data_IF_830409797658
#
_entry.id   IF_830409797658
#
_cell.length_a   1.000
_cell.length_b   1.000
_cell.length_c   1.000
_cell.angle_alpha   90.00
_cell.angle_beta   90.00
_cell.angle_gamma   90.00
#
_symmetry.space_group_name_H-M   'P 1'
#
loop_
_entity.id
_entity.type
_entity.pdbx_description
1 polymer ?
#
# COMPACT_ATOMS: atom_id res chain seq x y z
N UNK A 1 19.43 57.59 -1.88
CA UNK A 1 20.56 57.41 -3.26
C UNK A 1 21.26 56.46 -3.56
N UNK A 2 20.78 55.35 -4.51
CA UNK A 2 21.33 53.95 -4.84
C UNK A 2 21.79 53.26 -3.03
N UNK A 3 22.11 52.02 -3.16
CA UNK A 3 22.12 50.41 -4.83
C UNK A 3 22.45 49.35 -4.64
N UNK A 4 21.68 48.93 -5.06
CA UNK A 4 22.11 47.17 -5.71
C UNK A 4 22.56 46.10 -5.01
N UNK A 5 21.55 45.25 -4.91
CA UNK A 5 22.59 43.38 -4.92
C UNK A 5 23.59 42.91 -5.24
N UNK A 6 24.68 42.13 -5.16
CA UNK A 6 25.17 40.90 -6.10
C UNK A 6 25.87 40.40 -4.57
N UNK A 7 25.83 38.49 -4.52
CA UNK A 7 25.53 37.29 -4.86
C UNK A 7 27.04 36.45 -5.75
N UNK A 8 26.53 35.22 -5.72
CA UNK A 8 27.54 34.31 -6.53
C UNK A 8 29.39 34.03 -5.95
N UNK A 9 29.42 33.12 -5.79
CA UNK A 9 29.19 31.62 -6.03
C UNK A 9 30.50 30.53 -5.94
N UNK A 10 29.95 29.35 -5.16
CA UNK A 10 30.56 27.86 -5.95
C UNK A 10 32.50 27.36 -5.97
N UNK A 11 32.04 26.58 -5.86
CA UNK A 11 33.29 25.27 -6.42
C UNK A 11 34.67 25.41 -5.45
N UNK A 12 35.66 24.07 -5.41
CA UNK A 12 35.04 22.33 -5.33
C UNK A 12 35.87 21.99 -4.55
N UNK A 13 35.76 20.20 -5.04
CA UNK A 13 37.10 18.96 -4.86
C UNK A 13 38.02 18.85 -4.17
N UNK A 14 38.55 17.58 -3.42
CA UNK A 14 39.14 16.59 -3.41
C UNK A 14 38.86 15.20 -2.43
N UNK A 15 39.27 14.11 -2.71
CA UNK A 15 39.62 12.93 -3.89
C UNK A 15 40.88 12.71 -3.23
N UNK A 16 40.14 11.23 -3.03
CA UNK A 16 41.23 10.14 -3.16
C UNK A 16 42.86 9.32 -2.46
N UNK A 17 42.21 8.71 -1.34
CA UNK A 17 43.30 7.71 -1.30
C UNK A 17 44.76 7.65 -0.21
N UNK A 18 45.06 6.39 0.11
CA UNK A 18 45.17 5.14 -0.11
C UNK A 18 44.59 4.52 1.10
N UNK A 19 45.22 3.16 1.10
CA UNK A 19 44.97 2.26 2.00
C UNK A 19 45.74 1.33 2.65
N UNK A 20 46.11 0.89 4.43
CA UNK A 20 46.47 0.08 4.84
C UNK A 20 45.46 -0.99 5.63
N UNK A 21 46.07 -2.10 6.15
CA UNK A 21 45.27 -2.82 7.07
C UNK A 21 46.17 -3.20 7.79
N UNK A 22 45.00 -4.37 9.42
CA UNK A 22 45.56 -4.92 10.44
C UNK A 22 45.60 -4.49 11.62
N UNK A 23 45.32 -4.60 12.88
CA UNK A 23 45.30 -4.37 14.02
C UNK A 23 44.24 -4.75 14.60
N UNK A 24 44.58 -5.79 15.94
CA UNK A 24 43.90 -6.15 17.68
C UNK A 24 43.56 -5.13 18.30
N UNK A 25 43.11 -5.08 18.95
CA UNK A 25 43.40 -4.44 20.15
C UNK A 25 41.67 -4.14 21.11
N UNK A 26 41.41 -4.43 22.51
CA UNK A 26 40.21 -3.89 23.41
C UNK A 26 40.91 -3.04 24.02
N UNK A 27 39.68 -2.95 24.81
CA UNK A 27 39.42 -1.65 26.22
C UNK A 27 39.88 -0.45 26.25
N UNK A 28 38.67 0.68 26.71
CA UNK A 28 39.04 2.10 27.38
C UNK A 28 38.00 3.09 26.72
N UNK A 29 36.91 3.19 27.53
CA UNK A 29 36.12 4.33 27.60
C UNK A 29 35.71 5.24 28.07
N UNK A 30 36.61 6.55 27.93
CA UNK A 30 36.02 7.47 29.03
C UNK A 30 34.74 8.60 28.39
N UNK A 31 34.27 9.21 29.15
CA UNK A 31 33.08 9.20 28.53
C UNK A 31 33.62 11.14 28.17
N UNK A 32 32.50 10.97 26.58
CA UNK A 32 32.29 12.05 25.85
C UNK A 32 30.83 12.47 25.98
N UNK A 33 30.41 13.89 25.62
CA UNK A 33 29.15 14.66 25.12
C UNK A 33 28.62 13.78 24.29
N UNK A 34 27.35 13.97 23.44
CA UNK A 34 26.51 13.02 22.72
C UNK A 34 26.58 13.73 21.11
N UNK A 35 26.89 13.05 20.40
CA UNK A 35 26.65 13.46 19.20
C UNK A 35 25.82 12.60 18.46
N UNK A 36 24.69 13.18 17.29
CA UNK A 36 24.00 13.11 16.63
C UNK A 36 23.41 12.21 16.17
N UNK A 37 22.51 11.46 16.56
CA UNK A 37 22.62 9.43 16.12
C UNK A 37 22.23 9.86 14.55
N UNK A 38 22.60 9.17 13.39
CA UNK A 38 22.70 9.66 11.78
C UNK A 38 22.42 7.89 11.87
N UNK A 39 21.02 7.93 11.33
CA UNK A 39 20.22 6.61 11.50
C UNK A 39 20.80 5.97 10.31
N UNK A 40 21.74 4.47 11.01
CA UNK A 40 21.98 3.46 9.70
C UNK A 40 20.92 3.14 9.16
N UNK A 41 20.05 3.30 8.12
CA UNK A 41 19.33 2.65 7.50
C UNK A 41 19.44 1.96 6.31
N UNK A 42 20.42 0.51 6.92
CA UNK A 42 21.03 -0.50 6.19
C UNK A 42 20.93 -1.90 6.68
N UNK A 43 20.23 -2.12 7.51
CA UNK A 43 21.09 -3.52 8.41
C UNK A 43 19.57 -4.41 8.76
N UNK A 44 18.49 -3.48 8.93
CA UNK A 44 17.01 -4.05 9.17
C UNK A 44 16.77 -4.84 7.40
N UNK A 45 16.71 -6.37 8.21
CA UNK A 45 15.78 -7.44 7.26
C UNK A 45 14.57 -6.83 7.45
N UNK A 46 13.31 -6.96 6.05
CA UNK A 46 12.64 -6.70 6.30
C UNK A 46 11.59 -8.41 7.40
N UNK A 47 11.26 -8.20 8.04
CA UNK A 47 10.64 -9.81 8.93
C UNK A 47 9.66 -10.15 8.29
N UNK A 48 9.67 -11.62 8.15
CA UNK A 48 8.94 -12.43 7.45
C UNK A 48 7.45 -11.91 8.65
N UNK A 49 6.07 -12.59 7.79
CA UNK A 49 4.91 -12.72 8.99
C UNK A 49 5.47 -13.67 10.04
N UNK A 50 4.53 -13.30 11.41
CA UNK A 50 4.27 -14.09 12.45
C UNK A 50 3.44 -15.23 11.97
N UNK A 51 3.47 -16.67 12.49
CA UNK A 51 2.77 -17.65 12.44
C UNK A 51 1.42 -17.09 13.04
N UNK A 52 0.19 -16.71 13.18
CA UNK A 52 -1.08 -16.74 13.55
C UNK A 52 -2.22 -17.60 12.86
N UNK A 53 -2.80 -18.11 13.79
CA UNK A 53 -3.73 -19.09 13.41
C UNK A 53 -4.81 -18.66 12.42
N UNK A 54 -4.40 -19.32 11.20
CA UNK A 54 -5.81 -18.56 10.46
C UNK A 54 -6.85 -19.11 10.75
N UNK A 55 -8.36 -18.33 10.64
CA UNK A 55 -9.38 -19.09 11.23
C UNK A 55 -10.12 -18.91 9.62
N UNK A 56 -9.48 -19.45 9.20
CA UNK A 56 -10.28 -19.51 7.29
C UNK A 56 -11.60 -20.10 7.76
N UNK A 57 -12.93 -20.06 7.14
CA UNK A 57 -13.82 -20.69 6.93
C UNK A 57 -13.23 -21.15 5.30
N UNK A 58 -13.28 -22.86 5.60
CA UNK A 58 -13.08 -23.56 4.08
C UNK A 58 -14.38 -23.26 2.99
N UNK A 59 -13.56 -22.57 1.98
CA UNK A 59 -14.86 -23.00 0.97
C UNK A 59 -14.56 -23.93 -0.16
N UNK A 60 -16.04 -24.35 -0.14
CA UNK A 60 -16.14 -25.57 -1.38
C UNK A 60 -16.61 -25.04 -2.60
N UNK A 61 -15.88 -24.09 -2.59
CA UNK A 61 -15.26 -23.54 -4.73
C UNK A 61 -15.36 -24.21 -5.43
N UNK A 62 -16.40 -24.91 -5.86
CA UNK A 62 -16.16 -25.98 -7.25
C UNK A 62 -15.10 -25.98 -8.12
N UNK A 63 -14.14 -26.52 -8.11
CA UNK A 63 -13.19 -26.13 -9.40
C UNK A 63 -13.77 -26.66 -10.91
N UNK A 64 -14.50 -25.46 -11.85
CA UNK A 64 -14.63 -25.92 -13.06
C UNK A 64 -14.00 -26.95 -13.77
N UNK A 65 -14.25 -28.46 -13.27
CA UNK A 65 -13.41 -29.38 -14.37
C UNK A 65 -14.94 -29.12 -15.42
N UNK A 66 -14.42 -29.19 -16.76
CA UNK A 66 -15.35 -28.92 -17.61
C UNK A 66 -16.50 -29.71 -18.11
N UNK A 67 -16.82 -30.77 -17.39
CA UNK A 67 -17.30 -32.33 -18.26
C UNK A 67 -18.13 -32.73 -16.70
N UNK A 68 -18.79 -32.00 -15.68
CA UNK A 68 -20.18 -32.61 -15.02
C UNK A 68 -21.41 -31.95 -15.32
N UNK A 69 -22.20 -32.64 -15.15
CA UNK A 69 -24.07 -32.51 -14.99
C UNK A 69 -23.94 -31.57 -13.79
N UNK A 70 -25.17 -30.53 -14.65
CA UNK A 70 -25.84 -29.62 -13.40
C UNK A 70 -25.69 -29.84 -11.54
N UNK A 71 -25.13 -29.16 -10.94
CA UNK A 71 -25.56 -29.49 -9.67
C UNK A 71 -26.97 -29.11 -9.46
N UNK A 72 -27.38 -29.53 -7.97
CA UNK A 72 -29.12 -29.09 -7.65
C UNK A 72 -28.87 -27.66 -7.19
N UNK A 73 -30.01 -26.86 -7.23
CA UNK A 73 -30.48 -25.45 -7.22
C UNK A 73 -29.97 -25.12 -5.31
N UNK A 74 -28.93 -25.35 -4.79
CA UNK A 74 -28.01 -24.67 -3.85
C UNK A 74 -27.82 -23.41 -4.16
N UNK A 75 -28.79 -21.89 -4.06
CA UNK A 75 -28.34 -21.01 -3.71
C UNK A 75 -26.84 -20.36 -3.29
N UNK A 76 -25.50 -20.41 -4.44
CA UNK A 76 -24.39 -20.21 -3.40
C UNK A 76 -24.69 -18.96 -3.04
N UNK A 77 -24.14 -18.72 -1.09
CA UNK A 77 -24.01 -17.31 -0.96
C UNK A 77 -22.44 -17.18 0.06
N UNK A 78 -22.40 -15.87 -0.60
CA UNK A 78 -20.69 -15.87 -0.16
C UNK A 78 -20.67 -15.14 1.16
N UNK A 79 -19.71 -15.84 2.42
CA UNK A 79 -19.80 -16.04 3.49
C UNK A 79 -20.12 -14.04 4.34
N UNK A 80 -20.71 -13.69 4.48
CA UNK A 80 -21.16 -12.51 4.98
C UNK A 80 -19.79 -11.79 6.10
N UNK A 81 -19.01 -10.77 5.83
CA UNK A 81 -18.89 -10.03 6.53
C UNK A 81 -19.60 -9.61 8.31
N UNK A 82 -18.65 -9.90 8.99
CA UNK A 82 -19.73 -9.72 10.73
C UNK A 82 -18.83 -9.38 11.12
N UNK A 83 -18.89 -7.60 11.39
CA UNK A 83 -18.24 -6.25 11.87
C UNK A 83 -18.23 -7.04 13.69
N UNK A 84 -17.56 -6.73 14.12
CA UNK A 84 -17.01 -6.86 15.35
C UNK A 84 -17.15 -6.49 16.40
N UNK A 85 -17.92 -5.81 17.25
CA UNK A 85 -18.17 -4.85 18.08
C UNK A 85 -16.80 -4.10 18.82
N UNK A 86 -16.75 -2.83 18.85
CA UNK A 86 -15.97 -2.13 19.48
C UNK A 86 -14.97 -2.42 20.71
N UNK A 87 -14.37 -3.22 20.48
CA UNK A 87 -12.99 -3.41 21.88
C UNK A 87 -12.79 -2.30 22.92
N UNK A 88 -12.66 -1.34 22.18
CA UNK A 88 -11.94 0.33 22.58
C UNK A 88 -13.10 1.06 22.10
N UNK A 89 -13.26 2.13 23.07
CA UNK A 89 -13.99 3.91 23.06
C UNK A 89 -13.74 4.19 21.22
N UNK A 90 -14.61 4.65 20.58
CA UNK A 90 -14.16 5.49 19.50
C UNK A 90 -14.25 6.96 19.59
N UNK A 91 -12.91 7.42 18.86
CA UNK A 91 -13.03 9.02 19.78
C UNK A 91 -14.12 9.72 19.16
N UNK A 92 -14.40 10.89 20.24
CA UNK A 92 -15.64 11.38 19.60
C UNK A 92 -15.42 12.83 19.58
N UNK A 93 -14.22 13.43 20.59
CA UNK A 93 -13.50 14.63 20.53
C UNK A 93 -11.82 14.56 19.97
N UNK A 94 -11.65 15.37 19.24
CA UNK A 94 -10.20 15.30 19.40
C UNK A 94 -8.72 15.26 20.60
N UNK A 95 -8.12 13.96 20.56
CA UNK A 95 -7.67 14.35 21.94
C UNK A 95 -5.98 14.25 21.67
N UNK A 96 -5.37 15.00 20.33
CA UNK A 96 -4.04 14.82 20.20
C UNK A 96 -3.26 16.14 20.18
N UNK A 97 -4.33 17.14 20.44
CA UNK A 97 -3.59 18.60 20.53
C UNK A 97 -3.33 19.22 19.77
N UNK A 98 -3.61 18.74 18.96
CA UNK A 98 -3.27 19.41 17.32
C UNK A 98 -3.86 20.76 16.64
N UNK A 99 -3.45 21.88 16.62
CA UNK A 99 -4.22 23.19 16.45
C UNK A 99 -4.63 23.48 15.22
N UNK A 100 -3.92 22.95 14.24
CA UNK A 100 -3.85 22.69 12.69
C UNK A 100 -5.62 21.93 12.48
N UNK A 101 -6.66 22.68 12.59
CA UNK A 101 -8.09 22.29 11.87
C UNK A 101 -7.75 22.50 10.22
N UNK A 102 -8.52 21.43 9.18
CA UNK A 102 -9.43 22.01 8.32
C UNK A 102 -9.60 22.91 8.01
N UNK A 103 -9.05 23.47 6.74
CA UNK A 103 -9.12 25.39 6.24
C UNK A 103 -10.25 25.06 5.63
N UNK A 104 -10.87 23.93 4.76
CA UNK A 104 -12.29 23.22 4.30
C UNK A 104 -12.70 22.34 3.58
N UNK A 105 -13.31 21.51 3.89
CA UNK A 105 -13.80 20.21 3.31
C UNK A 105 -13.10 19.61 2.33
N UNK A 106 -12.62 20.52 1.52
CA UNK A 106 -11.22 20.43 0.10
C UNK A 106 -9.72 19.52 0.32
N UNK A 107 -9.85 20.26 1.79
CA UNK A 107 -8.79 19.34 2.74
C UNK A 107 -8.72 17.80 2.98
N UNK A 108 -8.60 16.75 1.97
CA UNK A 108 -8.73 15.63 2.08
C UNK A 108 -7.69 15.07 2.37
N UNK A 109 -7.83 13.77 3.93
CA UNK A 109 -6.26 13.05 3.66
C UNK A 109 -7.17 11.45 2.95
N UNK A 110 -6.06 11.13 1.63
CA UNK A 110 -6.21 9.43 1.56
C UNK A 110 -5.88 8.70 2.06
N UNK A 111 -6.09 7.96 2.79
CA UNK A 111 -5.73 6.59 3.25
C UNK A 111 -5.00 5.30 2.69
N UNK A 112 -3.94 5.06 2.17
CA UNK A 112 -3.82 4.12 1.66
C UNK A 112 -2.85 3.10 2.05
N UNK A 113 -3.25 1.78 2.04
CA UNK A 113 -2.88 0.67 2.53
C UNK A 113 -2.23 -0.46 1.69
N UNK A 114 -0.94 -0.85 1.26
CA UNK A 114 -0.50 -1.64 0.40
C UNK A 114 0.25 -3.15 0.77
N UNK A 115 0.16 -3.96 0.04
CA UNK A 115 0.69 -5.22 0.47
C UNK A 115 -0.21 -6.11 0.52
N UNK A 116 -1.73 -5.93 0.08
CA UNK A 116 -2.83 -6.44 0.51
C UNK A 116 -3.14 -7.60 -0.48
N UNK A 117 -4.33 -8.42 -0.03
CA UNK A 117 -5.03 -8.68 0.71
C UNK A 117 -4.23 -9.51 2.25
N UNK A 118 -3.72 -8.92 2.86
CA UNK A 118 -2.89 -9.83 4.18
C UNK A 118 -3.20 -10.61 4.95
N UNK A 119 -3.37 -11.71 4.86
CA UNK A 119 -4.25 -12.83 6.22
C UNK A 119 -4.17 -12.09 7.61
N UNK A 120 -3.42 -11.80 7.84
CA UNK A 120 -2.86 -11.22 9.43
C UNK A 120 -3.57 -10.04 10.00
N UNK A 121 -3.54 -8.74 8.71
CA UNK A 121 -4.04 -7.58 9.37
C UNK A 121 -5.31 -7.24 8.89
N UNK A 122 -5.55 -7.34 7.55
CA UNK A 122 -6.88 -7.28 6.68
C UNK A 122 -8.24 -7.21 7.37
N UNK A 123 -8.51 -8.40 8.00
CA UNK A 123 -9.57 -8.77 8.65
C UNK A 123 -9.55 -7.53 9.99
N UNK A 124 -8.40 -7.35 10.36
CA UNK A 124 -8.42 -6.46 12.14
C UNK A 124 -8.77 -5.12 11.18
N UNK A 125 -8.32 -4.60 10.65
CA UNK A 125 -8.95 -3.35 9.44
C UNK A 125 -10.07 -3.24 9.02
N UNK A 126 -11.11 -4.17 8.84
CA UNK A 126 -12.43 -4.02 7.99
C UNK A 126 -13.01 -3.68 9.17
N UNK A 127 -12.79 -4.71 10.30
CA UNK A 127 -13.60 -4.59 11.80
C UNK A 127 -13.11 -3.09 12.43
N UNK A 128 -11.81 -2.37 12.39
CA UNK A 128 -11.97 -1.23 12.97
C UNK A 128 -12.50 0.02 11.68
N UNK A 129 -13.02 -0.51 10.63
CA UNK A 129 -13.42 0.85 9.87
C UNK A 129 -14.93 0.33 9.66
N UNK A 130 -15.40 -0.86 10.04
CA UNK A 130 -17.07 -1.07 10.14
C UNK A 130 -17.22 -0.17 11.75
N UNK A 131 -16.45 -0.20 12.48
CA UNK A 131 -16.91 0.20 13.97
C UNK A 131 -17.04 2.08 13.67
N UNK A 132 -15.80 2.32 13.18
CA UNK A 132 -15.73 3.54 12.58
C UNK A 132 -17.03 4.21 12.24
N UNK A 133 -17.52 3.92 10.83
CA UNK A 133 -18.78 4.02 9.46
C UNK A 133 -20.13 3.32 10.44
N UNK A 134 -20.24 2.84 11.40
CA UNK A 134 -21.53 2.26 12.03
C UNK A 134 -21.14 3.57 13.18
N UNK A 135 -21.23 4.59 12.92
CA UNK A 135 -21.31 6.05 14.04
C UNK A 135 -22.62 6.58 13.58
N UNK A 136 -23.66 6.97 13.96
CA UNK A 136 -24.79 7.29 13.37
C UNK A 136 -24.45 9.26 13.16
N UNK A 137 -23.12 9.76 13.66
CA UNK A 137 -22.88 11.23 13.35
C UNK A 137 -21.69 11.51 12.62
N UNK A 138 -21.37 11.03 12.71
CA UNK A 138 -20.12 11.54 11.12
C UNK A 138 -20.31 10.92 9.78
N UNK A 139 -20.12 11.20 8.76
CA UNK A 139 -19.43 10.73 7.44
C UNK A 139 -18.60 8.99 7.36
N UNK A 140 -19.46 8.42 6.86
CA UNK A 140 -18.24 6.88 6.57
C UNK A 140 -16.96 7.44 5.92
N UNK A 141 -16.00 7.15 6.55
CA UNK A 141 -14.75 6.82 5.88
C UNK A 141 -14.19 5.78 4.78
N UNK A 142 -13.97 5.85 3.90
CA UNK A 142 -13.19 4.63 3.20
C UNK A 142 -12.33 5.01 2.83
N UNK A 143 -11.21 4.13 2.57
CA UNK A 143 -10.07 4.23 2.30
C UNK A 143 -9.39 3.10 1.21
N UNK A 144 -8.23 3.24 0.60
CA UNK A 144 -8.12 2.78 -0.66
C UNK A 144 -7.09 1.60 -0.61
N UNK A 145 -7.32 0.15 -0.50
CA UNK A 145 -6.18 -0.66 -0.40
C UNK A 145 -5.19 -0.74 -1.93
N UNK A 146 -4.12 -1.30 -1.65
CA UNK A 146 -3.25 -1.17 -2.92
C UNK A 146 -2.51 -2.43 -2.83
N UNK A 147 -3.39 -3.79 -3.84
CA UNK A 147 -3.95 -5.03 -3.75
C UNK A 147 -2.35 -5.62 -4.27
N UNK A 148 -1.31 -6.92 -3.79
CA UNK A 148 -0.47 -7.26 -4.86
C UNK A 148 -1.04 -9.23 -4.85
N UNK A 149 -0.83 -9.41 -5.95
CA UNK A 149 -1.16 -10.34 -6.29
C UNK A 149 -0.63 -12.15 -6.12
N UNK A 150 0.85 -11.79 -5.01
CA UNK A 150 1.27 -12.74 -4.87
C UNK A 150 0.06 -13.34 -3.30
N UNK A 151 -0.42 -12.66 -2.90
CA UNK A 151 -1.49 -12.88 -1.52
C UNK A 151 -2.16 -14.41 -2.25
N UNK A 152 -2.65 -14.48 -3.01
CA UNK A 152 -3.19 -15.33 -4.07
C UNK A 152 -2.69 -16.99 -4.06
N UNK A 153 -1.40 -16.50 -3.51
CA UNK A 153 -0.57 -17.76 -3.49
C UNK A 153 0.04 -17.91 -2.54
N UNK A 154 0.26 -17.07 -1.66
CA UNK A 154 0.81 -17.47 -0.37
C UNK A 154 1.59 -15.73 0.74
N UNK A 155 1.52 -15.76 1.46
CA UNK A 155 1.93 -14.46 2.47
C UNK A 155 3.76 -13.82 2.21
N UNK A 156 4.53 -14.76 1.34
CA UNK A 156 5.90 -14.77 1.21
C UNK A 156 5.82 -14.61 -0.52
N UNK A 157 6.92 -13.37 -0.90
CA UNK A 157 7.26 -13.40 -2.55
C UNK A 157 7.44 -14.68 -3.13
N UNK A 158 8.49 -14.77 -2.39
CA UNK A 158 9.05 -16.29 -2.96
C UNK A 158 8.20 -17.28 -3.41
N UNK A 159 6.88 -17.29 -2.42
CA UNK A 159 5.98 -18.55 -3.51
C UNK A 159 5.36 -17.79 -4.38
N UNK A 160 5.44 -16.69 -5.23
CA UNK A 160 4.47 -17.09 -6.69
C UNK A 160 5.99 -16.57 -7.24
N UNK A 161 6.67 -16.20 -6.90
CA UNK A 161 8.39 -16.15 -7.87
C UNK A 161 8.84 -17.33 -8.10
N UNK A 162 8.47 -18.51 -7.38
CA UNK A 162 8.77 -19.81 -7.67
C UNK A 162 7.51 -20.78 -8.01
N UNK A 163 6.58 -20.29 -8.44
CA UNK A 163 5.01 -20.83 -8.23
C UNK A 163 4.76 -22.19 -7.27
N UNK A 164 5.03 -21.77 -5.87
CA UNK A 164 4.98 -22.80 -4.85
C UNK A 164 3.54 -22.26 -3.82
N UNK A 165 2.49 -22.11 -4.78
CA UNK A 165 1.08 -21.76 -4.37
C UNK A 165 0.77 -22.61 -3.10
N UNK A 166 0.23 -22.12 -2.00
CA UNK A 166 -0.21 -22.69 -0.95
C UNK A 166 -2.11 -22.43 -1.53
N UNK A 167 -2.79 -23.85 -1.68
CA UNK A 167 -4.28 -23.42 -2.03
C UNK A 167 -4.88 -22.68 -1.59
N UNK A 168 -4.75 -22.96 0.13
CA UNK A 168 -5.62 -21.72 1.25
C UNK A 168 -5.15 -20.61 1.15
N UNK A 169 -4.38 -20.11 0.49
CA UNK A 169 -4.59 -18.97 0.64
C UNK A 169 -5.01 -17.91 -0.70
N UNK A 170 -5.37 -18.69 -1.93
CA UNK A 170 -6.30 -18.19 -2.32
C UNK A 170 -7.98 -17.57 -2.09
N UNK A 171 -8.35 -18.43 -1.48
CA UNK A 171 -9.37 -18.46 -0.81
C UNK A 171 -9.75 -17.85 0.61
N UNK A 172 -8.74 -17.38 1.13
CA UNK A 172 -8.50 -16.28 1.92
C UNK A 172 -8.34 -14.72 1.36
N UNK A 173 -7.49 -14.74 0.42
CA UNK A 173 -7.13 -13.52 -0.65
C UNK A 173 -8.79 -13.23 -1.22
N UNK A 174 -8.95 -13.79 -1.76
CA UNK A 174 -10.73 -13.79 -2.11
C UNK A 174 -11.24 -13.31 -1.25
N UNK A 175 -11.38 -14.01 -0.11
CA UNK A 175 -12.47 -13.43 1.18
C UNK A 175 -12.40 -12.39 2.03
N UNK A 176 -10.95 -12.03 2.13
CA UNK A 176 -11.00 -10.67 2.60
C UNK A 176 -11.31 -9.27 1.33
N UNK A 177 -10.67 -9.69 0.30
CA UNK A 177 -10.85 -8.33 -1.00
C UNK A 177 -12.16 -8.74 -1.54
N UNK A 178 -13.08 -9.58 -1.26
CA UNK A 178 -14.66 -9.39 -1.31
C UNK A 178 -15.23 -8.63 0.09
N UNK A 179 -15.03 -9.07 0.81
CA UNK A 179 -15.38 -8.35 2.21
C UNK A 179 -14.50 -6.19 2.16
N UNK A 180 -13.64 -5.91 1.40
CA UNK A 180 -13.26 -5.19 1.23
C UNK A 180 -14.00 -4.22 0.42
N UNK A 181 -14.70 -4.90 -1.12
CA UNK A 181 -15.21 -4.51 -1.90
C UNK A 181 -16.83 -4.17 -1.43
N UNK A 182 -16.98 -5.24 -0.94
CA UNK A 182 -18.94 -4.46 -0.23
C UNK A 182 -18.09 -3.57 0.80
N UNK A 183 -17.31 -3.31 1.82
CA UNK A 183 -17.64 -2.37 2.47
C UNK A 183 -17.45 -1.11 2.14
N UNK A 184 -16.97 -0.74 0.28
CA UNK A 184 -16.65 0.29 0.12
C UNK A 184 -16.06 1.33 -0.14
N UNK A 185 -14.68 0.12 0.52
CA UNK A 185 -13.34 0.54 0.02
C UNK A 185 -12.82 0.63 -1.33
N UNK A 186 -11.80 1.14 -1.98
CA UNK A 186 -11.19 1.52 -3.24
C UNK A 186 -9.85 0.32 -3.35
N UNK A 187 -9.96 -0.91 -4.37
CA UNK A 187 -8.97 -1.13 -4.38
C UNK A 187 -7.96 -0.88 -5.54
N UNK A 188 -6.70 -1.18 -5.70
CA UNK A 188 -6.08 -0.32 -6.45
C UNK A 188 -4.43 -1.61 -6.83
N UNK A 189 -3.68 -1.64 -7.79
CA UNK A 189 -3.37 -2.48 -8.35
C UNK A 189 -1.08 -2.05 -7.72
N UNK A 190 -0.82 -3.31 -7.14
CA UNK A 190 0.57 -3.44 -6.32
C UNK A 190 1.16 -4.20 -6.99
N UNK A 191 1.64 -4.67 -8.25
CA UNK A 191 2.04 -5.38 -9.02
C UNK A 191 1.61 -7.51 -8.48
N UNK A 192 1.91 -8.04 -9.33
CA UNK A 192 2.38 -9.82 -8.70
C UNK A 192 3.07 -9.87 -7.93
N UNK A 193 4.33 -9.60 -8.21
CA UNK A 193 5.37 -10.20 -7.55
C UNK A 193 6.09 -9.38 -6.13
N UNK A 194 5.21 -7.84 -6.20
CA UNK A 194 5.73 -6.74 -5.52
C UNK A 194 7.64 -6.42 -5.79
N UNK A 195 8.35 -7.15 -6.57
CA UNK A 195 9.48 -7.33 -7.09
C UNK A 195 10.37 -7.49 -6.07
N UNK A 196 10.23 -8.10 -4.83
CA UNK A 196 10.81 -8.09 -3.83
C UNK A 196 12.14 -9.34 -4.04
N UNK A 197 13.07 -8.92 -3.57
CA UNK A 197 14.42 -9.72 -3.89
C UNK A 197 15.06 -9.75 -2.13
N UNK A 198 14.36 -11.45 -1.92
CA UNK A 198 14.61 -11.60 -0.66
C UNK A 198 15.93 -12.04 -0.18
N UNK A 199 17.06 -11.96 -1.36
CA UNK A 199 18.56 -12.27 -1.23
C UNK A 199 19.49 -10.49 -0.65
N UNK A 200 19.16 -9.36 -1.57
CA UNK A 200 19.07 -8.25 -1.30
C UNK A 200 18.27 -7.12 -0.37
N UNK A 201 16.97 -7.88 -0.04
CA UNK A 201 16.28 -7.59 1.37
C UNK A 201 15.69 -6.23 0.78
N UNK A 202 15.24 -6.05 -0.80
CA UNK A 202 14.47 -4.87 -0.99
C UNK A 202 13.74 -5.20 -2.10
N UNK A 203 13.06 -4.02 -2.88
CA UNK A 203 12.59 -4.36 -4.28
C UNK A 203 13.65 -4.47 -5.21
N UNK A 204 13.64 -4.96 -6.20
CA UNK A 204 14.72 -5.43 -7.59
C UNK A 204 14.41 -5.28 -8.36
N UNK A 205 14.11 -4.32 -9.44
CA UNK A 205 13.36 -4.22 -10.72
C UNK A 205 13.82 -4.42 -11.99
N UNK A 206 15.13 -4.86 -11.97
CA UNK A 206 16.11 -5.17 -12.78
C UNK A 206 16.30 -6.62 -12.55
N UNK A 207 16.61 -7.48 -11.34
CA UNK A 207 16.57 -8.50 -11.04
C UNK A 207 15.37 -9.33 -11.27
N UNK A 208 14.33 -8.88 -10.47
CA UNK A 208 12.98 -10.11 -10.43
C UNK A 208 12.45 -10.27 -11.63
N UNK A 209 12.19 -9.10 -12.92
CA UNK A 209 11.56 -9.97 -13.70
C UNK A 209 12.69 -10.94 -14.48
N UNK A 210 13.73 -11.37 -14.30
CA UNK A 210 15.02 -12.60 -14.48
C UNK A 210 14.43 -13.49 -13.93
N UNK A 211 14.21 -13.61 -12.70
CA UNK A 211 14.23 -14.98 -12.12
C UNK A 211 12.55 -15.38 -11.59
N UNK A 212 11.94 -14.21 -11.41
CA UNK A 212 10.56 -14.41 -11.42
C UNK A 212 9.85 -15.72 -12.48
N UNK A 213 8.93 -17.03 -12.32
CA UNK A 213 8.16 -17.31 -12.77
C UNK A 213 7.11 -17.16 -13.25
N UNK A 214 6.29 -17.43 -14.32
CA UNK A 214 4.86 -16.68 -14.54
C UNK A 214 4.08 -17.93 -15.43
N UNK A 215 3.13 -18.24 -14.19
CA UNK A 215 2.28 -19.01 -14.66
C UNK A 215 2.09 -19.16 -16.30
N UNK A 216 1.37 -20.66 -16.69
CA UNK A 216 1.38 -20.44 -18.08
C UNK A 216 -0.36 -19.82 -18.92
N UNK A 217 -1.10 -19.54 -18.01
CA UNK A 217 -2.22 -18.72 -18.35
C UNK A 217 -1.83 -17.11 -18.44
N UNK A 218 -0.69 -16.54 -18.07
CA UNK A 218 -0.07 -15.59 -18.05
C UNK A 218 1.19 -15.39 -18.65
N UNK A 219 1.47 -16.69 -19.35
CA UNK A 219 2.78 -16.38 -19.99
C UNK A 219 3.17 -15.55 -21.15
N UNK A 220 1.49 -15.15 -22.44
CA UNK A 220 1.72 -14.66 -22.96
C UNK A 220 1.97 -12.61 -22.34
N UNK A 221 2.25 -12.25 -21.44
CA UNK A 221 2.52 -11.37 -20.32
C UNK A 221 3.72 -11.19 -20.62
N UNK A 222 5.06 -11.82 -21.09
CA UNK A 222 6.12 -11.85 -21.19
C UNK A 222 6.50 -11.64 -19.15
N UNK A 223 7.65 -11.00 -19.25
CA UNK A 223 8.00 -11.06 -17.55
C UNK A 223 8.70 -9.63 -17.32
N UNK A 224 8.91 -8.28 -18.24
CA UNK A 224 8.89 -7.27 -17.93
C UNK A 224 7.93 -6.54 -16.57
N UNK A 225 8.69 -5.58 -15.98
CA UNK A 225 7.97 -4.90 -14.87
C UNK A 225 6.48 -4.41 -15.36
N UNK A 226 6.00 -3.42 -16.32
CA UNK A 226 4.98 -3.26 -16.45
C UNK A 226 3.51 -4.52 -16.36
N UNK A 227 4.37 -5.63 -16.88
CA UNK A 227 3.71 -6.49 -17.38
C UNK A 227 3.82 -7.52 -16.20
N UNK A 228 4.42 -7.16 -14.80
CA UNK A 228 4.18 -7.68 -13.42
C UNK A 228 2.96 -7.14 -12.90
N UNK A 229 3.07 -5.81 -13.12
CA UNK A 229 1.73 -5.02 -13.07
C UNK A 229 0.51 -5.18 -13.05
N UNK A 230 0.50 -5.97 -14.52
CA UNK A 230 -0.76 -6.24 -15.46
C UNK A 230 -0.84 -7.87 -14.67
N UNK A 231 -0.01 -8.49 -14.62
CA UNK A 231 -0.39 -9.87 -13.48
C UNK A 231 -1.03 -9.96 -12.36
N UNK A 232 -0.59 -8.78 -11.79
CA UNK A 232 -1.22 -8.72 -10.77
C UNK A 232 -2.93 -8.40 -10.64
N UNK A 233 -2.69 -7.20 -11.10
CA UNK A 233 -4.67 -7.03 -11.52
C UNK A 233 -5.02 -8.12 -12.37
N UNK A 234 -4.61 -8.92 -13.21
CA UNK A 234 -5.43 -9.88 -13.44
C UNK A 234 -5.64 -10.96 -12.80
N UNK A 235 -4.61 -11.57 -11.74
CA UNK A 235 -5.07 -12.32 -10.90
C UNK A 235 -5.87 -11.54 -10.11
N UNK A 236 -6.49 -10.80 -9.61
CA UNK A 236 -7.35 -9.93 -9.06
C UNK A 236 -8.70 -9.97 -9.78
N UNK A 237 -8.36 -9.22 -11.12
CA UNK A 237 -10.34 -9.64 -11.79
C UNK A 237 -10.81 -11.25 -11.89
N UNK A 238 -9.31 -11.94 -12.50
CA UNK A 238 -9.84 -13.07 -13.02
C UNK A 238 -10.93 -13.96 -11.19
N UNK A 239 -10.08 -13.40 -9.82
CA UNK A 239 -10.52 -14.21 -8.81
C UNK A 239 -12.08 -13.41 -8.28
N UNK A 240 -12.18 -11.95 -9.09
CA UNK A 240 -13.42 -11.22 -8.94
C UNK A 240 -14.38 -11.82 -9.54
N UNK A 241 -14.02 -11.96 -10.89
CA UNK A 241 -15.13 -12.53 -12.14
C UNK A 241 -16.35 -12.88 -11.84
N UNK A 242 -16.32 -13.87 -10.82
CA UNK A 242 -17.70 -14.67 -10.40
C UNK A 242 -18.75 -14.25 -9.96
N UNK A 243 -19.99 -13.98 -10.51
CA UNK A 243 -21.20 -13.25 -10.59
C UNK A 243 -21.61 -13.72 -9.04
N UNK A 244 -21.57 -15.10 -8.52
CA UNK A 244 -22.47 -15.50 -7.28
C UNK A 244 -21.52 -14.68 -6.18
N UNK A 245 -20.60 -14.18 -6.37
CA UNK A 245 -19.91 -13.05 -5.02
C UNK A 245 -20.88 -12.14 -4.99
N UNK A 246 -21.35 -11.46 -5.58
CA UNK A 246 -22.16 -10.08 -6.14
C UNK A 246 -23.88 -10.16 -6.11
N UNK A 247 -24.04 -10.71 -5.13
CA UNK A 247 -25.65 -11.00 -4.20
C UNK A 247 -26.74 -9.71 -4.90
N UNK A 248 -26.35 -8.46 -5.00
CA UNK A 248 -26.95 -7.03 -4.93
C UNK A 248 -26.65 -6.49 -5.76
N UNK A 249 -27.63 -5.34 -6.42
CA UNK A 249 -26.85 -4.39 -7.12
C UNK A 249 -26.31 -3.36 -6.77
N UNK A 250 -26.17 -3.05 -5.23
CA UNK A 250 -24.77 -2.37 -4.45
C UNK A 250 -23.83 -3.18 -4.50
N UNK A 251 -23.45 -4.31 -4.65
CA UNK A 251 -22.41 -5.27 -4.84
C UNK A 251 -22.25 -5.31 -5.55
N UNK A 252 -23.06 -5.90 -7.46
CA UNK A 252 -22.26 -6.20 -8.55
C UNK A 252 -21.99 -3.61 -8.68
N UNK A 253 -22.23 -2.85 -8.11
CA UNK A 253 -22.11 -1.74 -8.47
C UNK A 253 -20.49 -1.48 -7.40
N UNK A 254 -20.33 -1.86 -6.63
CA UNK A 254 -19.27 -2.24 -5.89
C UNK A 254 -18.06 -2.64 -6.98
N UNK A 255 -18.26 -3.91 -7.35
CA UNK A 255 -17.42 -4.68 -8.07
C UNK A 255 -17.39 -3.61 -9.47
N UNK A 256 -17.98 -3.04 -9.85
CA UNK A 256 -17.83 -2.65 -11.04
C UNK A 256 -16.56 -1.66 -10.63
N UNK A 257 -16.82 -0.99 -9.57
CA UNK A 257 -16.03 0.50 -9.05
C UNK A 257 -14.42 -0.42 -8.87
N UNK A 258 -14.59 -1.69 -8.26
CA UNK A 258 -13.39 -1.60 -7.83
C UNK A 258 -12.61 -2.54 -9.51
N UNK A 259 -13.16 -2.89 -9.90
CA UNK A 259 -12.33 -3.33 -11.37
C UNK A 259 -12.14 -2.29 -11.89
N UNK A 260 -13.18 -0.93 -12.37
CA UNK A 260 -12.57 -0.12 -13.20
C UNK A 260 -11.48 0.41 -12.10
N UNK A 261 -11.10 0.62 -10.83
CA UNK A 261 -10.38 1.38 -10.24
C UNK A 261 -8.99 0.80 -10.21
N UNK A 262 -9.05 -1.17 -10.52
CA UNK A 262 -7.77 -1.77 -10.34
C UNK A 262 -7.22 -1.75 -11.93
N UNK A 263 -7.87 -1.60 -12.40
CA UNK A 263 -7.22 -1.37 -14.23
C UNK A 263 -7.13 0.61 -14.28
N UNK A 264 -7.17 1.31 -13.16
CA UNK A 264 -6.76 2.61 -13.42
C UNK A 264 -5.89 3.42 -12.78
N UNK A 265 -5.84 2.72 -11.59
CA UNK A 265 -4.94 3.21 -10.50
C UNK A 265 -3.79 2.11 -9.93
N UNK A 266 -2.65 2.83 -9.61
CA UNK A 266 -1.59 1.70 -9.37
C UNK A 266 -0.67 2.63 -8.35
N UNK A 267 -0.11 1.45 -7.23
CA UNK A 267 1.37 1.58 -6.55
C UNK A 267 2.67 1.05 -7.24
N UNK A 268 3.63 1.62 -7.29
CA UNK A 268 5.14 0.84 -7.74
C UNK A 268 5.70 0.51 -6.01
N UNK A 269 5.69 -1.00 -6.23
CA UNK A 269 6.22 -1.39 -5.06
C UNK A 269 7.89 -0.80 -4.60
N UNK A 270 7.55 -0.66 -3.01
CA UNK A 270 9.40 0.44 -2.67
C UNK A 270 9.51 1.83 -3.55
N UNK A 271 8.20 2.37 -4.34
CA UNK A 271 8.50 3.48 -5.24
C UNK A 271 8.01 4.96 -5.07
N UNK A 272 7.86 5.75 -4.22
CA UNK A 272 6.89 6.98 -4.34
C UNK A 272 7.15 7.52 -5.40
N UNK A 273 6.78 7.01 -6.26
CA UNK A 273 6.48 7.55 -8.05
C UNK A 273 4.89 8.26 -8.15
N UNK A 274 4.84 9.62 -8.68
CA UNK A 274 3.60 9.90 -8.71
C UNK A 274 3.65 10.33 -10.45
N UNK A 275 2.90 9.12 -10.89
CA UNK A 275 2.84 10.38 -12.83
C UNK A 275 1.17 10.00 -12.81
N UNK A 276 0.80 11.28 -13.11
CA UNK A 276 -0.11 11.57 -13.40
C UNK A 276 -0.10 12.86 -14.29
N UNK A 277 -1.43 12.92 -15.27
CA UNK A 277 -1.93 14.21 -15.96
C UNK A 277 -0.72 15.32 -15.82
N UNK A 278 0.13 15.91 -16.34
CA UNK A 278 0.72 16.94 -16.18
C UNK A 278 1.46 17.07 -14.76
N UNK A 279 1.87 16.13 -14.27
CA UNK A 279 2.95 15.41 -13.18
C UNK A 279 3.06 14.03 -13.17
N UNK A 280 4.85 14.48 -12.95
CA UNK A 280 6.29 13.11 -13.08
C UNK A 280 7.11 13.42 -12.33
N UNK A 281 6.92 12.96 -10.83
CA UNK A 281 8.00 13.06 -10.17
C UNK A 281 8.22 11.78 -9.64
N UNK A 282 9.54 11.72 -9.21
CA UNK A 282 10.14 10.43 -8.09
C UNK A 282 10.92 11.21 -6.77
N UNK A 283 10.92 10.40 -5.38
CA UNK A 283 11.46 10.68 -4.10
C UNK A 283 11.69 9.35 -3.63
N UNK A 284 12.52 9.56 -2.52
CA UNK A 284 12.51 8.79 -1.64
C UNK A 284 13.59 7.38 -1.73
N UNK A 285 14.15 7.60 -3.30
CA UNK A 285 14.99 5.91 -3.50
C UNK A 285 16.03 6.39 -2.76
N UNK A 286 16.24 5.13 -2.28
CA UNK A 286 17.79 4.91 -1.49
C UNK A 286 18.46 4.87 -2.31
N UNK A 287 19.96 5.00 -2.11
CA UNK A 287 21.53 4.66 -3.04
C UNK A 287 21.39 3.52 -4.13
N UNK A 288 20.91 2.67 -3.48
CA UNK A 288 20.77 1.65 -4.20
C UNK A 288 19.65 1.27 -5.39
N UNK A 289 18.51 2.02 -5.19
CA UNK A 289 17.52 2.61 -6.01
C UNK A 289 18.14 2.96 -7.25
N UNK A 290 19.10 3.94 -7.30
CA UNK A 290 19.31 5.05 -8.32
C UNK A 290 19.88 4.14 -9.67
N UNK A 291 19.85 4.72 -10.48
CA UNK A 291 20.90 4.51 -11.92
C UNK A 291 19.67 3.77 -12.51
N UNK A 292 20.25 2.20 -12.64
CA UNK A 292 19.37 1.64 -13.35
C UNK A 292 17.98 1.12 -12.81
N UNK A 293 18.01 1.17 -11.59
CA UNK A 293 17.11 0.27 -10.65
C UNK A 293 15.90 2.04 -10.95
N UNK A 294 16.39 2.97 -10.65
CA UNK A 294 15.10 4.04 -10.57
C UNK A 294 14.75 4.21 -12.54
N UNK A 295 15.40 4.52 -13.23
CA UNK A 295 15.17 4.41 -14.85
C UNK A 295 14.13 3.39 -15.56
N UNK A 296 14.40 1.93 -14.79
CA UNK A 296 13.10 0.86 -14.62
C UNK A 296 11.86 1.33 -14.05
N UNK A 297 12.12 1.31 -12.93
CA UNK A 297 11.01 1.94 -12.07
C UNK A 297 10.29 3.15 -13.00
N UNK A 298 11.30 4.38 -13.36
CA UNK A 298 10.39 5.50 -14.31
C UNK A 298 9.58 4.64 -15.33
N UNK A 299 10.53 4.20 -16.55
CA UNK A 299 9.95 2.99 -17.40
C UNK A 299 8.57 2.41 -17.10
N UNK A 300 8.66 1.61 -15.87
CA UNK A 300 7.21 1.03 -15.26
C UNK A 300 6.00 1.71 -15.30
N UNK A 301 6.40 3.11 -14.99
CA UNK A 301 5.57 4.04 -14.38
C UNK A 301 4.74 5.23 -16.00
N UNK A 302 5.64 5.14 -16.72
CA UNK A 302 5.51 5.90 -17.46
C UNK A 302 4.73 4.64 -18.68
N UNK A 303 5.14 3.42 -19.15
CA UNK A 303 4.45 2.26 -19.64
C UNK A 303 3.11 2.21 -18.94
N UNK A 304 2.85 1.96 -17.66
CA UNK A 304 1.73 2.49 -17.28
C UNK A 304 0.75 3.71 -17.62
N UNK A 305 1.52 4.60 -17.49
CA UNK A 305 0.43 5.69 -18.00
C UNK A 305 0.79 5.85 -19.38
N UNK A 306 0.75 5.05 -20.17
CA UNK A 306 0.88 4.73 -21.74
C UNK A 306 -0.63 4.22 -21.95
N UNK A 307 -0.75 2.98 -21.10
CA UNK A 307 -1.61 2.19 -21.56
C UNK A 307 -1.76 0.73 -22.66
N UNK A 308 -2.45 0.08 -23.36
CA UNK A 308 -2.30 -0.23 -24.18
C UNK A 308 -0.81 -1.62 -24.01
N UNK A 309 -1.15 -2.12 -22.98
CA UNK A 309 -0.06 -2.70 -22.76
C UNK A 309 -0.68 -4.20 -23.19
N UNK A 310 0.58 -4.68 -23.67
CA UNK A 310 0.70 -6.41 -24.70
C UNK A 310 -0.43 -7.29 -23.80
N UNK A 311 -0.16 -7.90 -22.53
CA UNK A 311 -1.10 -9.01 -22.21
C UNK A 311 -2.17 -8.39 -21.82
N UNK A 312 -2.58 -7.55 -21.99
CA UNK A 312 -3.98 -6.89 -22.09
C UNK A 312 -3.93 -5.50 -23.02
N UNK A 313 -4.38 -5.49 -24.24
CA UNK A 313 -4.40 -4.35 -24.92
C UNK A 313 -5.51 -3.02 -24.66
N UNK A 314 -6.66 -3.32 -24.31
CA UNK A 314 -7.45 -2.62 -23.55
C UNK A 314 -7.16 -1.93 -22.38
N UNK A 315 -6.18 -1.63 -22.15
CA UNK A 315 -5.92 -1.13 -20.73
C UNK A 315 -5.95 0.31 -21.05
N UNK A 316 -6.11 0.83 -20.57
CA UNK A 316 -6.16 2.58 -20.40
C UNK A 316 -4.95 2.98 -19.42
N UNK A 317 -4.52 4.06 -19.58
CA UNK A 317 -3.46 4.84 -18.47
C UNK A 317 -4.01 4.59 -17.44
N UNK A 318 -2.79 4.02 -16.69
CA UNK A 318 -2.88 4.05 -15.27
C UNK A 318 -2.31 5.02 -14.46
N UNK A 319 -2.63 5.56 -13.14
CA UNK A 319 -2.20 6.92 -12.27
C UNK A 319 -1.46 5.86 -11.33
N UNK A 320 0.16 5.83 -11.70
CA UNK A 320 0.36 5.98 -10.34
C UNK A 320 0.65 7.04 -8.94
N UNK A 321 0.29 6.41 -8.20
CA UNK A 321 0.34 6.98 -6.80
C UNK A 321 1.52 7.22 -5.86
N UNK A 322 2.34 8.20 -5.64
CA UNK A 322 3.17 7.87 -4.67
C UNK A 322 2.18 8.34 -3.37
N UNK A 323 3.21 8.77 -2.00
CA UNK A 323 2.61 9.36 -1.07
C UNK A 323 3.19 10.69 -0.28
N UNK A 324 2.69 11.56 0.21
CA UNK A 324 3.10 12.27 1.37
C UNK A 324 3.76 12.13 2.55
N UNK A 325 2.93 11.09 3.31
CA UNK A 325 3.21 10.80 4.18
C UNK A 325 3.36 9.00 4.41
N UNK A 326 4.28 8.87 5.27
CA UNK A 326 4.40 7.77 5.34
C UNK A 326 4.38 6.76 7.18
N UNK A 327 3.49 6.08 7.33
CA UNK A 327 3.10 5.15 8.73
C UNK A 327 4.08 3.61 9.35
N UNK A 328 4.95 3.56 9.44
CA UNK A 328 5.40 2.21 9.60
C UNK A 328 5.52 2.38 11.38
N UNK A 329 4.39 1.10 11.29
CA UNK A 329 3.92 0.66 12.55
C UNK A 329 4.54 -0.56 13.11
N UNK A 330 5.50 -0.92 14.49
CA UNK A 330 6.07 -2.00 14.41
C UNK A 330 5.65 -3.84 14.92
N UNK A 331 5.30 -3.98 14.09
CA UNK A 331 5.00 -5.63 14.24
C UNK A 331 5.16 -6.27 15.35
N UNK A 332 6.41 -6.01 16.41
CA UNK A 332 7.01 -6.53 17.25
C UNK A 332 6.97 -5.95 18.57
N UNK A 333 6.78 -4.66 18.36
CA UNK A 333 7.41 -3.77 20.13
C UNK A 333 5.84 -3.42 20.66
N UNK A 334 5.52 -3.31 21.91
CA UNK A 334 4.75 -2.90 22.68
C UNK A 334 4.55 -1.08 22.33
N UNK A 335 3.81 -1.24 21.88
CA UNK A 335 3.60 0.61 21.64
C UNK A 335 2.79 1.66 22.45
N UNK A 336 2.31 2.58 22.53
CA UNK A 336 1.70 3.71 23.20
C UNK A 336 0.68 4.05 22.07
N UNK A 337 -0.77 3.53 22.33
CA UNK A 337 -1.75 3.53 20.96
C UNK A 337 -2.09 4.93 21.09
N UNK A 338 -1.66 5.72 22.00
CA UNK A 338 -2.56 7.38 21.95
C UNK A 338 -0.81 8.33 21.63
N UNK A 339 -0.12 7.86 22.00
CA UNK A 339 1.18 8.41 21.38
C UNK A 339 1.28 8.47 19.89
N UNK A 340 1.26 7.01 19.29
CA UNK A 340 1.39 6.65 17.71
C UNK A 340 0.13 7.49 17.40
N UNK A 341 -1.45 7.24 17.46
CA UNK A 341 -2.15 7.90 16.79
C UNK A 341 -1.65 9.33 16.20
N UNK A 342 -1.13 10.04 18.00
CA UNK A 342 -1.20 11.75 17.66
C UNK A 342 0.02 11.94 17.02
N UNK A 343 1.18 10.83 17.22
CA UNK A 343 2.16 11.37 15.66
C UNK A 343 1.78 11.39 14.35
N UNK A 344 1.09 9.48 14.27
CA UNK A 344 0.18 9.79 12.94
C UNK A 344 -0.02 11.20 12.34
N UNK A 345 -1.77 11.38 13.23
CA UNK A 345 -2.34 12.30 13.32
C UNK A 345 -1.54 13.39 12.76
N UNK A 346 -0.59 14.37 13.33
CA UNK A 346 0.38 15.39 13.36
C UNK A 346 1.08 15.29 11.81
N UNK A 347 1.84 14.13 11.78
CA UNK A 347 2.33 13.85 10.17
C UNK A 347 1.77 13.81 9.26
N UNK A 348 0.79 13.33 9.00
CA UNK A 348 -0.36 13.89 8.11
C UNK A 348 -0.82 15.63 8.24
N UNK A 349 -0.90 16.07 9.36
CA UNK A 349 -1.82 17.25 9.27
C UNK A 349 -0.53 18.27 8.73
N UNK A 350 0.63 17.86 9.17
CA UNK A 350 1.92 18.98 8.28
C UNK A 350 2.24 19.12 7.30
N UNK A 351 1.78 17.31 6.15
CA UNK A 351 1.60 17.73 4.73
C UNK A 351 1.26 18.79 3.93
N UNK A 352 -0.15 19.08 4.80
CA UNK A 352 -1.28 20.45 4.24
C UNK A 352 -0.48 21.51 3.76
N UNK A 353 0.62 22.12 4.71
CA UNK A 353 1.38 23.57 4.43
C UNK A 353 3.18 23.15 4.45
N UNK A 354 2.85 21.99 4.04
CA UNK A 354 4.51 21.17 3.54
C UNK A 354 4.56 21.76 2.27
N UNK A 355 5.51 23.00 1.78
CA UNK A 355 5.74 23.78 0.40
C UNK A 355 6.89 22.81 -0.23
N UNK A 356 7.22 21.50 0.58
CA UNK A 356 8.04 20.57 -0.11
C UNK A 356 7.27 18.71 -0.13
N UNK A 357 5.81 18.61 0.17
CA UNK A 357 5.34 17.42 -0.02
C UNK A 357 5.84 16.44 -1.45
N UNK A 358 5.72 15.44 -1.42
CA UNK A 358 6.18 14.69 -2.32
C UNK A 358 5.18 14.49 -3.84
N UNK A 359 3.94 14.90 -3.40
CA UNK A 359 2.50 14.92 -4.25
C UNK A 359 2.23 15.76 -4.80
N UNK A 360 1.39 15.83 -5.84
CA UNK A 360 0.63 17.61 -6.37
C UNK A 360 0.22 18.82 -5.27
N UNK A 361 0.89 19.76 -5.64
CA UNK A 361 0.61 21.01 -4.45
C UNK A 361 -0.67 20.64 -4.50
N UNK A 362 -1.36 20.88 -3.40
CA UNK A 362 -2.81 21.44 -2.97
C UNK A 362 -3.42 20.55 -1.80
N UNK A 363 -4.81 20.84 -0.91
CA UNK A 363 -5.55 20.33 -0.17
C UNK A 363 -5.81 18.85 0.04
N UNK A 364 -4.75 18.27 -0.22
CA UNK A 364 -4.68 16.87 -0.30
C UNK A 364 -3.43 15.89 0.00
N UNK A 365 -3.52 15.04 0.86
CA UNK A 365 -2.82 14.26 1.44
C UNK A 365 -2.62 12.94 1.45
N UNK A 366 -1.70 11.99 1.10
CA UNK A 366 -1.65 10.72 0.28
C UNK A 366 -0.62 9.98 1.38
N UNK A 367 -1.60 9.02 2.16
CA UNK A 367 -0.81 8.47 3.15
C UNK A 367 -0.70 7.04 2.65
N UNK A 368 0.92 6.06 3.27
CA UNK A 368 1.49 5.19 3.17
C UNK A 368 0.94 4.85 4.27
N UNK A 369 0.44 3.09 4.11
CA UNK A 369 1.52 2.10 5.58
C UNK A 369 0.58 0.72 4.75
N UNK A 370 0.89 -0.49 5.15
CA UNK A 370 0.63 -1.71 4.71
C UNK A 370 -0.08 -2.55 5.90
N UNK A 371 -1.16 -3.59 5.39
CA UNK A 371 -2.29 -3.91 6.47
C UNK A 371 -1.32 -4.81 6.89
N UNK A 372 -0.28 -5.76 7.02
CA UNK A 372 0.26 -6.56 7.81
C UNK A 372 0.94 -6.40 8.89
N UNK A 373 0.92 -4.60 9.05
CA UNK A 373 1.20 -4.16 10.47
C UNK A 373 0.34 -4.40 11.47
N UNK A 374 -1.22 -4.71 11.01
CA UNK A 374 -2.33 -4.52 11.52
C UNK A 374 -2.70 -5.27 12.36
N UNK A 375 -2.00 -6.56 12.26
CA UNK A 375 -2.09 -7.96 12.79
C UNK A 375 -2.80 -8.51 13.90
N UNK A 376 -3.48 -7.24 14.70
CA UNK A 376 -4.34 -7.43 16.25
C UNK A 376 -5.43 -6.48 16.46
N UNK A 377 -6.64 -6.67 16.58
CA UNK A 377 -7.43 -5.31 17.08
C UNK A 377 -7.04 -4.33 18.04
N UNK A 378 -6.03 -4.42 18.43
CA UNK A 378 -5.47 -3.24 19.57
C UNK A 378 -4.23 -2.28 18.21
N UNK A 379 -3.67 -3.06 17.44
CA UNK A 379 -3.29 -2.04 16.33
C UNK A 379 -4.29 -1.66 15.09
N UNK A 380 -5.18 -1.91 15.13
CA UNK A 380 -6.18 -1.99 13.87
C UNK A 380 -6.94 -0.50 14.70
N UNK A 381 -7.13 -0.36 15.85
CA UNK A 381 -8.02 0.45 16.77
C UNK A 381 -7.14 1.89 16.26
N UNK A 382 -6.09 1.96 16.22
CA UNK A 382 -4.81 2.62 15.93
C UNK A 382 -5.56 3.24 14.74
N UNK A 383 -5.43 2.76 13.87
CA UNK A 383 -6.30 2.82 12.59
C UNK A 383 -7.10 3.67 12.03
N UNK A 384 -8.53 3.04 12.65
CA UNK A 384 -9.40 3.58 13.23
C UNK A 384 -9.57 5.24 13.80
N UNK A 385 -8.83 4.94 14.75
CA UNK A 385 -8.60 6.48 15.81
C UNK A 385 -8.03 7.58 15.28
N UNK A 386 -6.75 7.45 14.15
CA UNK A 386 -6.23 7.88 13.40
C UNK A 386 -7.56 8.88 12.59
N UNK A 387 -8.14 8.09 11.51
CA UNK A 387 -9.30 8.24 11.14
C UNK A 387 -10.14 9.21 11.62
N UNK A 388 -10.10 8.73 12.70
CA UNK A 388 -11.36 9.61 13.90
C UNK A 388 -10.88 10.47 14.33
N UNK A 389 -9.54 10.71 14.31
CA UNK A 389 -9.15 12.09 15.00
C UNK A 389 -9.32 13.64 14.00
N UNK A 390 -8.84 12.88 12.59
CA UNK A 390 -8.58 13.63 11.24
C UNK A 390 -9.82 14.24 11.13
N UNK A 391 -11.15 12.86 11.07
CA UNK A 391 -12.99 13.65 10.58
C UNK A 391 -13.09 14.71 11.91
N UNK A 392 -12.53 14.50 13.07
CA UNK A 392 -12.68 15.68 14.08
C UNK A 392 -12.15 16.86 14.30
N UNK A 393 -10.78 16.64 13.36
CA UNK A 393 -10.32 18.21 13.11
C UNK A 393 -10.79 18.84 12.15
N UNK A 394 -11.79 18.11 11.80
CA UNK A 394 -12.21 18.17 10.20
C UNK A 394 -11.86 18.19 8.70
N UNK A 395 -10.78 17.33 8.46
CA UNK A 395 -10.31 16.89 7.05
C UNK A 395 -11.50 15.93 6.71
N UNK A 396 -11.69 15.69 4.99
CA UNK A 396 -12.33 15.02 4.96
C UNK A 396 -11.49 13.34 4.90
N UNK A 397 -11.88 12.17 4.85
CA UNK A 397 -11.09 11.35 4.06
C UNK A 397 -12.04 10.51 2.75
N UNK A 398 -10.90 10.46 2.07
CA UNK A 398 -11.34 9.82 0.93
C UNK A 398 -10.55 8.82 0.19
N UNK A 399 -10.57 7.97 -1.34
CA UNK A 399 -10.07 6.88 -2.13
C UNK A 399 -9.45 8.14 -3.09
N UNK A 400 -8.53 7.56 -3.54
CA UNK A 400 -7.84 7.72 -4.76
C UNK A 400 -8.71 7.89 -5.66
N UNK A 401 -9.39 7.52 -5.99
CA UNK A 401 -10.60 7.83 -7.49
C UNK A 401 -11.41 9.24 -7.25
N UNK A 402 -11.25 9.44 -6.06
CA UNK A 402 -11.67 11.29 -6.04
C UNK A 402 -10.36 11.99 -5.55
N UNK A 403 -9.15 11.54 -6.00
CA UNK A 403 -7.71 12.47 -6.12
C UNK A 403 -8.09 13.42 -7.24
N UNK A 404 -7.74 14.69 -7.04
CA UNK A 404 -8.03 15.91 -8.49
C UNK A 404 -6.72 15.35 -9.43
N UNK A 405 -7.11 15.38 -10.14
CA UNK A 405 -6.46 15.02 -11.64
C UNK A 405 -6.34 16.84 -12.58
N UNK A 406 -4.69 16.87 -12.88
CA UNK A 406 -4.84 18.21 -13.50
C UNK A 406 -5.28 17.80 -14.57
N UNK A 407 -6.70 18.53 -15.82
CA UNK A 407 -6.95 18.29 -17.53
C UNK A 407 -6.24 19.39 -17.79
#
# INVERSE_FOLDING_TARGET
>A
MFGFLVVWSVVALFVFGPSSHEGHGEQGRPNGPPDSERSSDADQRWPSAPDVPITTVAMDTPLLNDTMAPPSKVKFSFPKFVGQPAKFPIPTAPTCGITRKAKSAKEVVYMTVDDGPSPSGRLNLLNAMDQLNNRTNKEAAYVTFIESGYNFCGQETDAIVNLKCNPAAYDTALQLLVWTIKAGHMIAAHSDSHFYDARAGFCNYVTMPLVTKVEDKYAKCGKDTWSDMVRGALRIDDALANETLWETDADRAAHKRAVSTLWSYARLPCTNVWRLPGETTVTGLRKEDLGPERDIRMLTAEKLFGGELECKPDTKPWLSMGWDAEWRLDAKATYDAQKEKCKVAQDIVNQFDNKWKAGPRGGHVVLLTHDYFFADMAKASIFRDVVAELQLLGYTIGTLDQYPLKQ
#
